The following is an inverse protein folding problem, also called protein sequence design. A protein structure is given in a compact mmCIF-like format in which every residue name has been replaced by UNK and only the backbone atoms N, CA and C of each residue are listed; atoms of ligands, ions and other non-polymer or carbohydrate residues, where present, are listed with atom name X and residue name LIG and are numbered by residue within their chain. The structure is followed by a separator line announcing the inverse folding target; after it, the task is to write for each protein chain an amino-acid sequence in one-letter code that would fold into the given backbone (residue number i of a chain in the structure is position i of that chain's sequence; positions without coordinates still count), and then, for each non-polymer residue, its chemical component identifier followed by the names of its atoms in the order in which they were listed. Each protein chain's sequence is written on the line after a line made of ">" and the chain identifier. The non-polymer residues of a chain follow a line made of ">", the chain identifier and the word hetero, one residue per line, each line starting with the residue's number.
data_IF_808914960585
#
_entry.id   IF_808914960585
#
_cell.length_a   1.000
_cell.length_b   1.000
_cell.length_c   1.000
_cell.angle_alpha   90.00
_cell.angle_beta   90.00
_cell.angle_gamma   90.00
#
_symmetry.space_group_name_H-M   'P 1'
#
loop_
_entity.id
_entity.type
_entity.pdbx_description
1 polymer ?
#
# COMPACT_ATOMS: atom_id res chain seq x y z
N UNK A 1 -42.12 0.17 8.22
CA UNK A 1 -40.57 0.50 7.89
C UNK A 1 -40.72 0.26 6.79
N UNK A 2 -40.51 1.82 5.60
CA UNK A 2 -40.60 1.42 4.70
C UNK A 2 -39.48 1.05 3.28
N UNK A 3 -39.42 0.94 1.63
CA UNK A 3 -38.79 0.54 1.14
C UNK A 3 -39.03 -0.32 0.63
N UNK A 4 -39.74 -0.17 -0.34
CA UNK A 4 -39.90 0.11 -2.19
C UNK A 4 -38.55 -0.65 -2.89
N UNK A 5 -39.54 -1.85 -3.70
CA UNK A 5 -38.84 -2.31 -4.81
C UNK A 5 -39.23 -1.57 -6.05
N UNK A 6 -38.68 -0.73 -7.06
CA UNK A 6 -38.82 -0.72 -8.26
C UNK A 6 -37.58 -0.78 -9.43
N UNK A 7 -37.75 -1.79 -9.88
CA UNK A 7 -36.95 -2.15 -11.19
C UNK A 7 -37.43 -1.00 -12.58
N UNK A 8 -36.14 -0.56 -12.84
CA UNK A 8 -36.47 -0.79 -14.74
C UNK A 8 -35.99 0.62 -15.41
N UNK A 9 -34.99 0.34 -16.32
CA UNK A 9 -34.43 0.86 -17.78
C UNK A 9 -33.42 0.75 -18.00
N UNK A 10 -33.72 -0.39 -19.32
CA UNK A 10 -32.35 -0.83 -20.23
C UNK A 10 -32.58 0.23 -21.38
N UNK A 11 -31.75 0.52 -22.06
CA UNK A 11 -31.75 0.75 -23.46
C UNK A 11 -29.84 0.89 -24.38
N UNK A 12 -30.02 0.27 -25.00
CA UNK A 12 -29.20 0.18 -26.10
C UNK A 12 -28.69 1.12 -26.59
N UNK A 13 -27.42 1.63 -27.18
CA UNK A 13 -27.15 2.08 -28.47
C UNK A 13 -25.98 1.87 -28.97
N UNK A 14 -25.24 1.39 -30.04
CA UNK A 14 -23.67 1.21 -30.60
C UNK A 14 -23.39 2.54 -31.10
N UNK A 15 -21.83 2.80 -31.04
CA UNK A 15 -21.34 3.88 -31.63
C UNK A 15 -19.61 3.49 -32.11
N UNK A 16 -19.68 3.21 -33.08
CA UNK A 16 -18.15 2.87 -33.32
C UNK A 16 -17.64 4.24 -33.88
N UNK A 17 -16.12 4.34 -33.21
CA UNK A 17 -15.22 5.24 -33.61
C UNK A 17 -15.17 6.75 -34.06
N UNK A 18 -14.32 7.44 -33.24
CA UNK A 18 -13.62 8.74 -33.23
C UNK A 18 -12.21 8.51 -32.29
N UNK A 19 -11.43 7.77 -33.35
CA UNK A 19 -10.13 8.18 -32.69
C UNK A 19 -9.55 9.45 -32.85
N UNK A 20 -9.74 10.25 -32.12
CA UNK A 20 -9.02 11.56 -31.71
C UNK A 20 -8.96 11.47 -29.99
N UNK A 21 -8.23 12.03 -29.47
CA UNK A 21 -8.23 11.81 -28.00
C UNK A 21 -7.63 11.37 -26.89
N UNK A 22 -6.89 10.21 -27.03
CA UNK A 22 -6.27 9.57 -26.50
C UNK A 22 -5.01 10.34 -25.30
N UNK A 23 -4.88 11.59 -25.10
CA UNK A 23 -4.79 12.67 -24.41
C UNK A 23 -5.56 13.24 -23.29
N UNK A 24 -5.83 13.29 -22.17
CA UNK A 24 -6.40 14.08 -21.50
C UNK A 24 -7.50 13.72 -20.64
N UNK A 25 -7.26 12.27 -19.64
CA UNK A 25 -8.08 11.71 -19.11
C UNK A 25 -7.43 10.92 -17.88
N UNK A 26 -6.53 11.73 -17.43
CA UNK A 26 -6.00 11.41 -15.90
C UNK A 26 -5.90 13.05 -15.72
N UNK A 27 -6.51 13.91 -14.49
CA UNK A 27 -6.29 14.77 -13.40
C UNK A 27 -4.62 14.95 -13.57
N UNK A 28 -4.09 16.15 -14.22
CA UNK A 28 -2.65 16.58 -13.85
C UNK A 28 -2.61 16.29 -12.30
N UNK A 29 -1.99 15.07 -11.73
CA UNK A 29 -1.71 15.97 -10.26
C UNK A 29 -0.28 16.18 -10.05
N UNK A 30 -0.91 17.51 -9.28
CA UNK A 30 0.39 18.78 -8.70
C UNK A 30 1.06 17.78 -8.20
N UNK A 31 2.48 17.88 -9.17
CA UNK A 31 3.90 17.32 -9.12
C UNK A 31 4.14 17.67 -7.96
N UNK A 32 4.37 18.49 -7.21
CA UNK A 32 4.72 19.07 -5.79
C UNK A 32 4.72 18.38 -4.39
N UNK A 33 3.51 18.04 -4.21
CA UNK A 33 3.81 17.41 -2.87
C UNK A 33 3.76 15.18 -2.79
N UNK A 34 3.91 14.86 -3.69
CA UNK A 34 4.52 13.67 -4.33
C UNK A 34 6.28 13.76 -4.53
N UNK A 35 6.82 14.58 -4.73
CA UNK A 35 8.24 14.67 -4.81
C UNK A 35 8.21 14.96 -2.90
N UNK A 36 7.69 16.06 -2.48
CA UNK A 36 8.43 16.11 -0.99
C UNK A 36 8.28 14.76 -0.02
N UNK A 37 7.43 13.59 -0.20
CA UNK A 37 7.57 12.82 0.86
C UNK A 37 8.48 11.75 0.79
N UNK A 38 9.04 11.28 -0.72
CA UNK A 38 10.00 10.45 -1.20
C UNK A 38 11.88 11.29 -0.80
N UNK A 39 11.88 11.90 -0.41
CA UNK A 39 13.03 12.83 0.49
C UNK A 39 12.97 12.69 1.73
N UNK A 40 11.67 12.44 2.58
CA UNK A 40 11.87 12.73 3.86
C UNK A 40 11.73 11.23 4.44
N UNK A 41 11.32 9.82 4.13
CA UNK A 41 11.39 8.71 4.33
C UNK A 41 11.46 7.71 2.94
N UNK A 42 12.49 6.74 3.46
CA UNK A 42 12.28 5.33 2.09
C UNK A 42 11.67 4.13 2.83
N UNK A 43 11.32 3.45 1.77
CA UNK A 43 10.51 2.95 2.56
C UNK A 43 10.63 1.03 2.16
N UNK A 44 11.56 0.42 1.88
CA UNK A 44 11.98 -0.52 0.76
C UNK A 44 11.48 -2.16 1.09
N UNK A 45 11.56 -2.84 0.39
CA UNK A 45 10.92 -4.77 1.08
C UNK A 45 12.24 -5.01 0.64
N UNK A 46 12.39 -5.97 1.72
CA UNK A 46 14.02 -6.77 2.06
C UNK A 46 13.73 -8.24 1.70
N UNK A 47 12.72 -8.90 2.28
CA UNK A 47 12.04 -10.16 1.79
C UNK A 47 10.52 -10.47 2.15
N UNK A 48 10.20 -11.44 1.56
CA UNK A 48 9.03 -11.99 1.41
C UNK A 48 8.85 -13.30 1.45
N UNK A 49 8.17 -13.63 2.43
CA UNK A 49 8.28 -15.64 2.80
C UNK A 49 6.84 -15.84 3.31
N UNK A 50 5.99 -17.53 2.77
CA UNK A 50 5.35 -17.88 3.03
C UNK A 50 5.82 -18.48 4.34
N UNK A 51 4.70 -18.33 5.48
CA UNK A 51 5.82 -18.86 7.10
C UNK A 51 4.01 -19.65 7.33
N UNK A 52 4.21 -21.01 7.87
CA UNK A 52 3.24 -21.75 8.50
C UNK A 52 3.35 -21.15 10.40
N UNK A 53 1.88 -20.73 10.54
CA UNK A 53 1.90 -20.69 12.23
C UNK A 53 1.54 -21.69 12.65
N UNK A 54 1.72 -21.77 14.21
CA UNK A 54 1.42 -22.67 14.94
C UNK A 54 0.65 -23.39 15.21
N UNK A 55 -0.50 -23.29 14.98
CA UNK A 55 -1.88 -23.47 14.31
C UNK A 55 -1.95 -23.91 13.14
N UNK A 56 -1.22 -24.17 12.48
CA UNK A 56 -0.85 -24.58 10.56
C UNK A 56 -1.53 -23.87 9.89
N UNK A 57 -2.12 -22.53 10.27
CA UNK A 57 -2.44 -21.57 9.47
C UNK A 57 -1.30 -21.18 8.41
N UNK A 58 -1.56 -20.75 7.33
CA UNK A 58 -0.54 -19.77 6.68
C UNK A 58 -0.78 -18.83 6.82
N UNK A 59 0.39 -17.46 6.70
CA UNK A 59 0.19 -16.32 6.78
C UNK A 59 1.95 -15.92 5.85
N UNK A 60 1.10 -15.19 4.47
CA UNK A 60 2.35 -13.89 3.94
C UNK A 60 3.15 -13.20 5.05
N UNK A 61 4.46 -13.36 4.89
CA UNK A 61 5.26 -12.07 5.86
C UNK A 61 5.65 -11.68 5.13
N UNK A 62 6.35 -10.20 5.14
CA UNK A 62 6.66 -9.45 4.78
C UNK A 62 8.15 -8.26 5.55
N UNK A 63 9.24 -7.99 5.22
CA UNK A 63 10.26 -7.77 6.02
C UNK A 63 9.92 -6.20 5.58
N UNK A 64 10.32 -4.94 6.25
CA UNK A 64 10.42 -3.65 5.35
C UNK A 64 11.78 -3.14 5.98
N UNK A 65 12.99 -2.67 5.57
CA UNK A 65 13.51 -1.69 5.78
C UNK A 65 12.79 -0.29 5.78
N UNK A 66 12.63 0.57 7.13
CA UNK A 66 12.05 2.07 6.76
C UNK A 66 13.15 2.62 7.02
N UNK A 67 13.66 4.09 6.32
CA UNK A 67 14.94 4.66 7.06
C UNK A 67 13.88 6.17 6.14
N UNK A 68 14.49 6.86 7.86
CA UNK A 68 14.75 8.28 7.97
C UNK A 68 15.66 9.31 6.82
N UNK A 69 14.96 9.62 6.06
CA UNK A 69 15.82 10.70 5.38
C UNK A 69 15.70 12.10 4.80
N UNK A 70 14.99 12.83 6.26
CA UNK A 70 14.98 13.94 6.57
C UNK A 70 15.74 14.36 7.63
N UNK A 71 15.72 15.71 8.26
CA UNK A 71 16.60 16.49 9.14
C UNK A 71 15.66 16.26 10.48
N UNK A 72 14.77 15.52 10.57
CA UNK A 72 13.79 15.70 11.66
C UNK A 72 13.40 14.22 11.83
N UNK A 73 13.45 13.63 13.59
CA UNK A 73 12.92 12.76 13.90
C UNK A 73 11.48 12.41 13.31
N UNK A 74 11.22 11.00 13.10
CA UNK A 74 9.86 10.69 12.61
C UNK A 74 9.26 10.20 13.87
N UNK A 75 7.77 10.65 14.10
CA UNK A 75 6.64 10.05 15.41
C UNK A 75 5.78 8.94 14.75
N UNK A 76 5.66 9.19 13.32
CA UNK A 76 5.10 8.32 13.06
C UNK A 76 4.81 8.56 11.60
N UNK A 77 4.53 7.23 11.07
CA UNK A 77 4.88 6.77 9.45
C UNK A 77 3.31 6.00 8.74
N UNK A 78 2.86 6.04 7.87
CA UNK A 78 1.70 5.06 7.35
C UNK A 78 2.14 4.88 5.50
N UNK A 79 1.87 3.61 5.70
CA UNK A 79 1.84 3.79 3.74
C UNK A 79 1.03 2.49 3.12
N UNK A 80 0.96 2.20 2.40
CA UNK A 80 0.13 1.27 1.73
C UNK A 80 1.08 -0.19 1.25
N UNK A 81 0.76 -1.04 1.74
CA UNK A 81 1.61 -2.29 1.13
C UNK A 81 0.62 -2.38 -0.03
N UNK A 82 0.80 -2.16 -1.17
CA UNK A 82 0.75 -2.79 -2.33
C UNK A 82 1.21 -3.56 -3.43
N UNK A 83 0.23 -5.05 -3.30
CA UNK A 83 0.76 -6.26 -3.44
C UNK A 83 0.27 -6.38 -5.03
N UNK A 84 1.05 -6.39 -5.68
CA UNK A 84 1.08 -6.88 -7.43
C UNK A 84 1.32 -7.95 -8.04
N UNK A 85 0.75 -8.24 -9.13
CA UNK A 85 1.10 -9.64 -9.74
C UNK A 85 0.21 -9.72 -11.21
N UNK A 86 1.38 -9.82 -12.04
CA UNK A 86 1.27 -9.14 -13.31
C UNK A 86 0.60 -7.93 -13.82
N UNK A 87 1.46 -6.96 -13.33
CA UNK A 87 0.85 -5.66 -13.38
C UNK A 87 -0.41 -5.60 -12.43
N UNK A 88 -1.08 -6.26 -11.68
CA UNK A 88 -2.39 -5.82 -11.38
C UNK A 88 -2.60 -6.14 -10.03
N UNK A 89 -2.92 -4.96 -9.05
CA UNK A 89 -3.09 -4.82 -7.78
C UNK A 89 -4.26 -6.41 -7.56
N UNK A 90 -3.56 -7.25 -6.62
CA UNK A 90 -4.13 -8.05 -5.72
C UNK A 90 -4.92 -8.13 -4.93
N UNK A 91 -4.07 -7.74 -4.01
CA UNK A 91 -4.33 -6.68 -2.52
C UNK A 91 -3.56 -5.67 -2.48
N UNK A 92 -4.38 -4.83 -1.13
CA UNK A 92 -3.61 -3.45 -0.36
C UNK A 92 -3.93 -3.69 1.02
N UNK A 93 -2.66 -3.00 1.81
CA UNK A 93 -3.01 -3.41 3.14
C UNK A 93 -2.33 -1.90 3.44
N UNK A 94 -3.35 -1.16 4.61
CA UNK A 94 -2.76 -0.11 5.25
C UNK A 94 -1.75 -0.48 6.28
N UNK A 95 -0.99 0.30 6.65
CA UNK A 95 0.26 0.03 7.53
C UNK A 95 0.61 1.62 8.40
N UNK A 96 0.52 1.51 9.57
CA UNK A 96 0.43 2.90 10.66
C UNK A 96 1.41 2.38 11.58
N UNK A 97 2.29 3.10 11.27
CA UNK A 97 3.66 2.73 12.29
C UNK A 97 3.55 3.82 13.13
N UNK A 98 3.71 3.75 14.53
CA UNK A 98 4.02 5.19 15.63
C UNK A 98 4.93 4.58 16.13
N UNK A 99 6.51 5.37 16.71
CA UNK A 99 7.18 5.59 17.25
C UNK A 99 6.78 5.96 18.68
N UNK A 100 7.00 5.63 19.74
CA UNK A 100 6.92 5.93 20.99
C UNK A 100 8.87 6.78 21.31
N UNK A 101 8.56 7.35 22.14
CA UNK A 101 9.78 8.51 22.89
C UNK A 101 11.07 8.34 22.82
N UNK A 102 10.94 6.76 22.84
CA UNK A 102 12.25 6.26 23.67
C UNK A 102 12.99 5.09 21.94
N UNK A 103 11.84 4.77 21.02
CA UNK A 103 11.82 4.22 19.90
C UNK A 103 12.03 5.17 18.67
N UNK A 104 11.68 6.53 18.69
CA UNK A 104 11.75 7.71 17.88
C UNK A 104 12.70 7.38 16.78
N UNK A 105 12.11 7.45 15.63
CA UNK A 105 12.98 7.07 14.16
C UNK A 105 13.63 8.36 13.72
N UNK A 106 15.04 8.28 14.82
CA UNK A 106 16.27 9.64 14.02
C UNK A 106 16.61 9.85 12.86
N UNK A 107 16.87 10.99 11.97
CA UNK A 107 17.49 11.33 11.33
C UNK A 107 18.75 9.95 10.72
N UNK A 108 18.83 9.94 9.38
CA UNK A 108 19.60 8.96 8.89
C UNK A 108 19.23 7.29 9.31
N UNK A 109 18.40 7.41 10.27
CA UNK A 109 18.28 5.91 10.94
C UNK A 109 17.22 4.64 10.51
N UNK A 110 17.20 3.45 10.40
CA UNK A 110 16.81 2.76 9.88
C UNK A 110 15.90 1.83 10.94
N UNK A 111 14.82 1.45 10.52
CA UNK A 111 14.26 0.36 11.34
C UNK A 111 13.39 -0.90 10.36
N UNK A 112 13.36 -1.54 11.37
CA UNK A 112 13.34 -3.32 10.69
C UNK A 112 11.50 -3.46 10.63
N UNK A 113 10.79 -3.81 10.11
CA UNK A 113 9.46 -4.26 10.57
C UNK A 113 9.13 -5.51 9.51
N UNK A 114 8.52 -6.52 10.48
CA UNK A 114 8.24 -7.58 9.63
C UNK A 114 6.64 -7.90 10.02
N UNK A 115 5.81 -7.97 8.86
CA UNK A 115 4.26 -7.58 8.91
C UNK A 115 3.62 -8.88 8.46
N UNK A 116 2.91 -9.85 9.17
CA UNK A 116 2.43 -10.72 8.52
C UNK A 116 1.07 -10.36 7.80
N UNK A 117 0.74 -11.12 7.04
CA UNK A 117 -0.82 -11.36 5.93
C UNK A 117 -1.48 -12.64 6.19
N UNK A 118 -2.41 -12.96 7.38
CA UNK A 118 -2.87 -14.23 7.53
C UNK A 118 -3.40 -14.75 6.32
N UNK A 119 -3.81 -15.91 6.09
CA UNK A 119 -4.43 -16.56 4.98
C UNK A 119 -5.90 -16.24 5.23
N UNK A 120 -6.78 -16.50 6.31
CA UNK A 120 -7.74 -16.02 6.27
C UNK A 120 -8.61 -14.41 6.08
N UNK A 121 -7.45 -13.54 5.96
CA UNK A 121 -7.65 -12.34 5.46
C UNK A 121 -7.56 -11.75 3.77
N UNK A 122 -6.91 -13.14 3.07
CA UNK A 122 -6.76 -12.97 1.65
C UNK A 122 -8.16 -13.25 1.17
N UNK A 123 -8.38 -12.57 -0.12
CA UNK A 123 -9.40 -13.42 -1.23
C UNK A 123 -8.71 -14.19 -1.66
N UNK A 124 -9.70 -15.75 -1.82
CA UNK A 124 -9.35 -16.45 -2.56
C UNK A 124 -8.29 -16.81 -3.54
N UNK A 125 -8.84 -15.73 -4.68
CA UNK A 125 -7.47 -15.48 -5.93
C UNK A 125 -6.24 -14.93 -5.00
N UNK A 126 -6.12 -14.00 -4.21
CA UNK A 126 -4.75 -13.86 -3.46
C UNK A 126 -3.83 -15.07 -2.65
N UNK A 127 -5.04 -16.08 -2.55
CA UNK A 127 -4.64 -17.17 -1.68
C UNK A 127 -3.29 -18.08 -2.25
N UNK A 128 -4.69 -18.30 -3.51
CA UNK A 128 -4.09 -19.06 -4.76
C UNK A 128 -2.65 -18.47 -4.90
N UNK A 129 -2.68 -17.26 -5.00
CA UNK A 129 -0.83 -16.30 -5.52
C UNK A 129 -0.06 -16.43 -4.73
N UNK A 130 -0.71 -16.41 -3.28
CA UNK A 130 1.03 -15.95 -2.14
C UNK A 130 0.98 -17.84 -1.72
N UNK A 131 0.30 -18.46 -1.70
CA UNK A 131 1.02 -19.68 -1.76
C UNK A 131 1.07 -20.63 -2.59
N UNK A 132 1.85 -20.08 -3.49
CA UNK A 132 2.43 -20.30 -4.54
C UNK A 132 3.64 -19.84 -4.77
N UNK A 133 4.80 -20.36 -4.02
CA UNK A 133 6.48 -19.97 -4.31
C UNK A 133 6.87 -19.96 -6.02
N UNK A 134 6.01 -20.32 -6.81
CA UNK A 134 6.49 -19.84 -8.34
C UNK A 134 6.11 -18.49 -8.64
N UNK A 135 4.65 -18.35 -7.91
CA UNK A 135 4.98 -16.98 -8.30
C UNK A 135 4.86 -15.56 -7.99
N UNK A 136 5.79 -14.52 -8.09
CA UNK A 136 6.45 -13.19 -7.94
C UNK A 136 5.50 -12.09 -7.59
N UNK A 137 5.06 -11.90 -6.47
CA UNK A 137 4.42 -11.26 -5.83
C UNK A 137 5.72 -10.05 -6.06
N UNK A 138 4.87 -8.92 -6.37
CA UNK A 138 5.75 -7.28 -5.93
C UNK A 138 4.85 -7.00 -5.14
N UNK A 139 5.87 -5.82 -4.05
CA UNK A 139 5.85 -5.33 -3.07
C UNK A 139 5.70 -4.18 -3.21
N UNK A 140 5.23 -2.86 -3.39
CA UNK A 140 4.84 -1.57 -4.07
C UNK A 140 4.97 -1.25 -2.70
N UNK A 141 5.69 -0.22 -1.26
CA UNK A 141 5.06 1.00 -0.40
C UNK A 141 4.70 1.92 -1.07
N UNK A 142 3.83 2.66 -0.53
CA UNK A 142 3.10 3.85 -1.09
C UNK A 142 2.81 4.55 0.21
N UNK A 143 4.02 5.42 0.54
CA UNK A 143 4.07 6.41 1.72
C UNK A 143 2.82 7.50 1.84
N UNK A 144 1.89 7.64 2.39
CA UNK A 144 0.58 8.55 2.67
C UNK A 144 0.73 9.30 3.82
N UNK A 145 1.47 8.99 4.51
CA UNK A 145 1.68 9.87 5.65
C UNK A 145 3.20 9.84 6.40
N UNK A 146 3.58 10.71 7.18
CA UNK A 146 4.55 11.05 7.97
C UNK A 146 4.04 12.01 9.17
N UNK A 147 4.54 11.91 10.44
CA UNK A 147 4.50 12.76 11.47
C UNK A 147 5.96 12.74 12.02
N UNK A 148 6.10 14.07 12.43
CA UNK A 148 7.38 14.64 12.96
C UNK A 148 7.58 14.73 14.81
N UNK A 149 8.56 14.50 15.19
CA UNK A 149 8.58 15.03 16.76
C UNK A 149 8.09 15.98 16.71
N UNK A 150 8.60 17.34 16.31
CA UNK A 150 8.32 18.57 16.54
C UNK A 150 6.17 19.41 16.18
N UNK A 151 5.31 18.35 15.78
CA UNK A 151 4.56 17.73 15.11
C UNK A 151 4.35 18.22 13.63
N UNK A 152 4.78 18.53 12.97
CA UNK A 152 4.53 18.76 11.43
C UNK A 152 4.51 17.18 10.83
N UNK A 153 3.40 17.66 9.59
CA UNK A 153 2.79 16.71 8.90
C UNK A 153 3.07 16.71 7.79
N UNK A 154 3.43 15.80 6.93
CA UNK A 154 3.44 15.33 5.61
C UNK A 154 2.47 14.70 4.78
N UNK A 155 1.52 14.67 4.12
CA UNK A 155 0.65 13.99 3.64
C UNK A 155 0.13 13.59 1.98
N UNK A 156 -0.19 12.56 1.88
CA UNK A 156 -0.43 12.34 0.06
C UNK A 156 -1.68 11.87 -0.44
#
# INVERSE_FOLDING_TARGET
>A
MRIIVLILGIFITFFSYNRSALANVFPDIPTQNANKISHQAEIRVLSQNVQRNHDGQLSFSTTYAIQNQSDKSIQQIAWYAVYIFNNRIIDNRFINLKFNQFNILKPDQKYYLSTLLPEEEMTDFSKNLFTNDAKKITIKPVIKFIQFDDGTTITK
#
